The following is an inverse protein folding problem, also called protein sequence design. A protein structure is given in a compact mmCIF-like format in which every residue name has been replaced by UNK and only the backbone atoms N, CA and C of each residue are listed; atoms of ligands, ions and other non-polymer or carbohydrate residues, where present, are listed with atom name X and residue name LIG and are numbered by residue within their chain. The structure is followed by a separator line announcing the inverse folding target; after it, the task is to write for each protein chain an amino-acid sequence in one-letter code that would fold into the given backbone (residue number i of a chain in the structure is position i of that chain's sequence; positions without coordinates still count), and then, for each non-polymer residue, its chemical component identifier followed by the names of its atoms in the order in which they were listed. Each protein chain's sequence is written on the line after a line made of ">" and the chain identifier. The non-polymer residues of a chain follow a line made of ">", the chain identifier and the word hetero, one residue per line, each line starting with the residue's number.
data_IF_127298349780
#
_entry.id   IF_127298349780
#
_cell.length_a   1.000
_cell.length_b   1.000
_cell.length_c   1.000
_cell.angle_alpha   90.00
_cell.angle_beta   90.00
_cell.angle_gamma   90.00
#
_symmetry.space_group_name_H-M   'P 1'
#
loop_
_entity.id
_entity.type
_entity.pdbx_description
1 polymer ?
#
# COMPACT_ATOMS: atom_id res chain seq x y z
N UNK A 1 25.76 -8.23 24.50
CA UNK A 1 27.17 -7.68 23.90
C UNK A 1 25.95 -6.66 22.46
N UNK A 2 26.49 -5.48 21.82
CA UNK A 2 25.85 -4.80 20.68
C UNK A 2 26.38 -5.28 19.50
N UNK A 3 25.57 -5.73 18.43
CA UNK A 3 26.16 -5.61 17.06
C UNK A 3 26.00 -4.54 16.37
N UNK A 4 26.74 -4.04 15.97
CA UNK A 4 26.62 -2.44 14.93
C UNK A 4 27.52 -2.39 13.53
N UNK A 5 26.67 -1.66 12.58
CA UNK A 5 27.90 -1.12 11.40
C UNK A 5 28.36 -2.34 11.00
N UNK A 6 27.41 -3.41 10.45
CA UNK A 6 27.95 -4.60 10.03
C UNK A 6 26.75 -5.01 8.43
N UNK A 7 27.55 -5.41 7.67
CA UNK A 7 27.05 -5.71 6.09
C UNK A 7 27.33 -6.82 5.81
N UNK A 8 26.48 -7.50 5.29
CA UNK A 8 27.12 -9.21 4.46
C UNK A 8 26.10 -8.83 2.99
N UNK A 9 26.97 -9.24 1.84
CA UNK A 9 26.32 -9.08 0.47
C UNK A 9 26.80 -10.09 -0.41
N UNK A 10 26.01 -10.07 -1.02
CA UNK A 10 26.45 -11.78 -2.27
C UNK A 10 26.75 -13.02 -1.62
N UNK A 11 25.59 -12.91 -0.67
CA UNK A 11 25.84 -14.48 0.03
C UNK A 11 24.97 -15.30 -0.10
N UNK A 12 25.33 -16.65 0.25
CA UNK A 12 24.10 -17.95 -0.25
C UNK A 12 24.24 -18.25 2.00
N UNK A 13 23.41 -17.47 2.67
CA UNK A 13 22.81 -18.35 4.15
C UNK A 13 22.03 -19.58 4.07
N UNK A 14 22.31 -21.13 4.28
CA UNK A 14 21.30 -21.67 4.54
C UNK A 14 21.91 -22.52 5.49
N UNK A 15 19.86 -22.14 6.35
CA UNK A 15 19.87 -23.13 7.88
C UNK A 15 18.90 -24.44 7.76
N UNK A 16 19.62 -25.70 8.56
CA UNK A 16 18.88 -26.83 8.61
C UNK A 16 17.93 -26.68 10.04
N UNK A 17 17.75 -25.80 10.90
CA UNK A 17 17.24 -25.50 11.74
C UNK A 17 16.54 -24.18 12.07
N UNK A 18 15.66 -23.91 13.17
CA UNK A 18 15.51 -22.79 13.09
C UNK A 18 15.58 -21.57 13.54
N UNK A 19 15.82 -20.18 13.26
CA UNK A 19 16.36 -18.96 13.68
C UNK A 19 17.49 -18.75 12.73
N UNK A 20 17.55 -18.29 11.72
CA UNK A 20 18.41 -18.37 10.48
C UNK A 20 18.15 -16.79 10.37
N UNK A 21 19.27 -15.65 9.98
CA UNK A 21 19.28 -14.63 9.64
C UNK A 21 20.74 -14.19 8.89
N UNK A 22 20.76 -13.25 8.26
CA UNK A 22 21.70 -12.81 7.23
C UNK A 22 23.22 -12.36 7.82
N UNK A 23 23.11 -11.83 9.50
CA UNK A 23 24.13 -11.75 10.09
C UNK A 23 23.42 -12.06 11.15
N UNK A 24 22.41 -12.63 12.02
CA UNK A 24 21.69 -12.91 13.38
C UNK A 24 21.00 -14.23 13.55
N UNK A 25 21.54 -15.01 13.76
CA UNK A 25 20.29 -16.71 13.76
C UNK A 25 19.45 -15.92 14.93
N UNK A 26 20.30 -16.06 16.13
CA UNK A 26 19.66 -16.27 17.30
C UNK A 26 20.19 -15.18 18.47
N UNK A 27 19.45 -13.86 19.21
CA UNK A 27 19.93 -13.03 19.94
C UNK A 27 18.93 -12.84 20.65
N UNK A 28 19.51 -13.04 22.49
CA UNK A 28 18.37 -13.09 23.25
C UNK A 28 19.36 -12.27 24.27
N UNK A 29 18.87 -11.33 25.10
CA UNK A 29 19.49 -10.29 26.14
C UNK A 29 18.38 -10.03 26.97
N UNK A 30 18.74 -10.10 28.19
CA UNK A 30 17.88 -9.57 29.77
C UNK A 30 17.80 -8.25 29.86
N UNK A 31 18.82 -7.83 29.37
CA UNK A 31 19.35 -6.38 29.12
C UNK A 31 18.77 -5.45 27.87
N UNK A 32 18.69 -4.07 28.13
CA UNK A 32 18.46 -3.29 26.82
C UNK A 32 19.81 -2.92 26.26
N UNK A 33 19.57 -3.32 25.28
CA UNK A 33 20.99 -3.39 23.60
C UNK A 33 20.70 -2.65 22.66
N UNK A 34 20.83 -1.98 22.04
CA UNK A 34 20.91 -1.39 20.93
C UNK A 34 21.74 -1.49 20.06
N UNK A 35 20.83 -2.16 19.17
CA UNK A 35 21.74 -2.65 17.73
C UNK A 35 21.59 -1.87 16.08
N UNK A 36 22.33 -1.62 15.47
CA UNK A 36 22.10 -0.17 14.49
C UNK A 36 23.21 -0.82 13.29
N UNK A 37 22.54 0.27 12.49
CA UNK A 37 23.52 -0.40 10.95
C UNK A 37 23.81 -1.76 10.67
N UNK A 38 23.11 -2.72 10.28
CA UNK A 38 23.09 -4.05 10.36
C UNK A 38 22.08 -4.06 8.54
N UNK A 39 23.18 -4.50 7.81
CA UNK A 39 22.68 -4.52 6.32
C UNK A 39 23.05 -5.88 5.87
N UNK A 40 21.73 -6.57 4.45
CA UNK A 40 22.05 -7.62 4.27
C UNK A 40 21.76 -7.16 2.64
N UNK A 41 22.40 -7.41 2.12
CA UNK A 41 22.92 -6.52 0.27
C UNK A 41 22.67 -7.98 -0.74
N UNK A 42 21.90 -8.10 -1.53
CA UNK A 42 21.88 -9.24 -2.72
C UNK A 42 22.26 -10.63 -2.02
N UNK A 43 21.70 -11.04 -0.94
CA UNK A 43 21.84 -12.57 -0.20
C UNK A 43 20.52 -13.30 -0.83
N UNK A 44 20.91 -14.59 -0.51
CA UNK A 44 19.91 -15.45 -0.24
C UNK A 44 19.79 -16.27 1.19
N UNK A 45 18.83 -16.27 1.93
CA UNK A 45 18.91 -16.97 2.88
C UNK A 45 17.80 -17.48 3.21
N UNK A 46 18.15 -18.96 3.25
CA UNK A 46 16.70 -19.71 3.34
C UNK A 46 16.79 -20.59 4.81
N UNK A 47 16.02 -21.80 5.11
CA UNK A 47 15.63 -22.69 6.16
C UNK A 47 14.40 -23.35 5.95
N UNK A 48 14.10 -24.36 5.63
CA UNK A 48 12.93 -25.45 5.80
C UNK A 48 12.19 -25.06 7.20
N UNK A 49 12.53 -24.46 8.04
CA UNK A 49 11.95 -23.91 9.51
C UNK A 49 11.73 -22.76 9.45
N UNK A 50 11.28 -22.06 10.34
CA UNK A 50 10.86 -21.11 11.12
C UNK A 50 11.45 -19.92 11.67
N UNK A 51 11.35 -19.09 11.63
CA UNK A 51 12.31 -17.59 12.26
C UNK A 51 13.17 -17.34 11.13
N UNK A 52 13.03 -16.86 9.90
CA UNK A 52 13.88 -16.34 9.02
C UNK A 52 13.91 -15.16 9.22
N UNK A 53 15.10 -14.46 8.90
CA UNK A 53 14.90 -12.91 8.70
C UNK A 53 16.19 -12.46 7.81
N UNK A 54 16.25 -11.55 6.93
CA UNK A 54 16.82 -11.05 6.02
C UNK A 54 17.95 -10.62 6.96
N UNK A 55 18.12 -9.85 8.46
CA UNK A 55 19.05 -9.79 8.74
C UNK A 55 18.83 -10.65 10.17
N UNK A 56 17.68 -10.51 10.72
CA UNK A 56 17.74 -11.20 12.38
C UNK A 56 16.72 -12.63 11.80
N UNK A 57 17.51 -13.61 12.59
CA UNK A 57 16.08 -14.93 12.54
C UNK A 57 14.87 -14.19 14.05
N UNK A 58 15.80 -14.46 14.98
CA UNK A 58 14.93 -14.19 15.77
C UNK A 58 15.61 -13.08 16.87
N UNK A 59 14.73 -12.47 17.46
CA UNK A 59 15.78 -10.99 18.63
C UNK A 59 14.89 -10.63 19.99
N UNK A 60 15.58 -10.33 20.79
CA UNK A 60 14.50 -10.52 22.09
C UNK A 60 16.08 -9.80 22.98
N UNK A 61 15.23 -8.23 23.53
CA UNK A 61 16.37 -7.80 24.03
C UNK A 61 14.88 -6.71 25.20
N UNK A 62 15.39 -6.69 26.20
CA UNK A 62 14.25 -5.94 27.24
C UNK A 62 14.08 -4.60 27.21
N UNK A 63 13.43 -3.74 26.47
CA UNK A 63 12.86 -2.51 26.08
C UNK A 63 14.19 -2.10 25.12
N UNK A 64 15.16 -3.07 24.79
CA UNK A 64 16.38 -2.58 23.16
C UNK A 64 15.65 -1.80 22.70
N UNK A 65 16.30 -1.32 21.37
CA UNK A 65 15.55 -1.09 19.81
C UNK A 65 17.00 -1.68 19.19
N UNK A 66 16.17 -2.13 18.00
CA UNK A 66 17.05 -2.00 16.89
C UNK A 66 16.41 -0.89 15.45
N UNK A 67 17.63 -0.53 14.84
CA UNK A 67 17.01 0.68 14.08
C UNK A 67 18.14 0.88 12.73
N UNK A 68 17.77 1.35 11.55
CA UNK A 68 18.75 1.46 10.73
C UNK A 68 18.97 0.05 10.24
N UNK A 69 17.79 -0.75 10.04
CA UNK A 69 18.45 -2.05 8.84
C UNK A 69 17.89 -2.02 7.95
N UNK A 70 18.40 -2.71 6.92
CA UNK A 70 18.40 -2.39 5.53
C UNK A 70 18.48 -4.06 5.20
N UNK A 71 17.42 -4.84 4.28
CA UNK A 71 17.88 -5.76 3.28
C UNK A 71 17.13 -5.17 1.99
N UNK A 72 18.05 -5.59 1.14
CA UNK A 72 17.76 -4.89 -0.43
C UNK A 72 18.69 -6.19 -1.27
N UNK A 73 17.07 -6.38 -2.57
CA UNK A 73 17.78 -7.07 -3.10
C UNK A 73 18.45 -8.66 -2.72
N UNK A 74 17.78 -9.18 -1.86
CA UNK A 74 17.54 -10.39 -0.92
C UNK A 74 16.51 -11.39 -1.61
N UNK A 75 16.60 -12.43 -1.41
CA UNK A 75 15.29 -13.86 -1.71
C UNK A 75 15.61 -14.44 -0.03
N UNK A 76 14.26 -14.40 1.23
CA UNK A 76 14.21 -14.85 2.09
C UNK A 76 13.15 -15.91 2.01
N UNK A 77 13.85 -17.22 2.62
CA UNK A 77 12.63 -18.13 2.33
C UNK A 77 12.30 -18.71 3.71
N UNK A 78 11.60 -19.21 4.20
CA UNK A 78 11.24 -19.96 4.89
C UNK A 78 9.82 -20.75 5.59
N UNK A 79 9.68 -21.33 6.60
CA UNK A 79 8.25 -22.02 7.12
C UNK A 79 7.36 -20.94 7.65
N UNK A 80 7.58 -20.59 8.51
CA UNK A 80 6.91 -20.13 9.27
C UNK A 80 7.99 -18.32 10.04
N UNK A 81 6.99 -17.18 10.30
CA UNK A 81 8.02 -16.40 11.42
C UNK A 81 8.98 -15.64 10.07
N UNK A 82 8.59 -15.39 8.95
CA UNK A 82 9.49 -14.98 8.02
C UNK A 82 9.65 -13.49 7.74
N UNK A 83 10.17 -12.80 7.50
CA UNK A 83 10.43 -11.30 7.39
C UNK A 83 11.76 -10.57 6.86
N UNK A 84 11.49 -9.65 6.34
CA UNK A 84 12.21 -9.29 5.26
C UNK A 84 13.62 -8.82 6.28
N UNK A 85 13.23 -7.91 7.42
CA UNK A 85 14.64 -7.91 8.43
C UNK A 85 14.71 -8.85 9.48
N UNK A 86 13.06 -9.20 10.25
CA UNK A 86 13.53 -9.92 11.60
C UNK A 86 12.07 -11.27 11.21
N UNK A 87 12.69 -12.44 11.58
CA UNK A 87 11.55 -13.80 11.43
C UNK A 87 10.71 -13.37 12.93
N UNK A 88 11.22 -13.09 13.87
CA UNK A 88 10.06 -12.62 15.18
C UNK A 88 11.63 -11.96 16.02
N UNK A 89 10.29 -10.60 16.88
CA UNK A 89 10.78 -9.91 17.60
C UNK A 89 10.25 -9.75 18.51
N UNK A 90 10.90 -9.83 20.14
CA UNK A 90 9.97 -9.76 20.90
C UNK A 90 10.82 -9.07 22.11
N UNK A 91 10.02 -7.72 22.75
CA UNK A 91 10.08 -7.20 24.12
C UNK A 91 11.05 -5.90 23.82
N UNK A 92 11.23 -6.06 21.96
CA UNK A 92 12.33 -5.27 21.38
C UNK A 92 11.60 -4.16 20.38
N UNK A 93 11.77 -2.67 20.59
CA UNK A 93 11.50 -1.93 19.21
C UNK A 93 12.34 -1.80 17.36
N UNK A 94 11.54 -2.34 17.02
CA UNK A 94 11.95 -1.62 15.58
C UNK A 94 11.84 -0.86 14.89
N UNK A 95 12.70 0.18 14.60
CA UNK A 95 12.59 1.29 13.81
C UNK A 95 13.22 1.80 12.78
N UNK A 96 12.84 2.78 11.78
CA UNK A 96 14.27 3.22 10.94
C UNK A 96 14.75 2.32 9.94
N UNK A 97 13.97 1.37 9.50
CA UNK A 97 14.34 0.29 9.09
C UNK A 97 13.61 -0.27 7.74
N UNK A 98 14.23 -1.07 6.64
CA UNK A 98 13.34 -1.26 5.13
C UNK A 98 13.69 -2.77 4.69
N UNK A 99 12.86 -2.79 4.12
CA UNK A 99 13.12 -3.77 2.59
C UNK A 99 12.54 -3.46 1.38
N UNK A 100 13.70 -3.34 0.53
CA UNK A 100 13.51 -2.85 -0.41
C UNK A 100 13.96 -3.65 -1.65
N UNK A 101 13.39 -3.98 -3.01
CA UNK A 101 13.80 -4.87 -3.84
C UNK A 101 13.76 -6.44 -3.77
N UNK A 102 13.34 -6.55 -2.50
CA UNK A 102 13.62 -8.29 -2.69
C UNK A 102 12.07 -8.78 -2.44
N UNK A 103 12.37 -10.18 -2.27
CA UNK A 103 11.15 -11.06 -2.44
C UNK A 103 11.11 -12.15 -0.55
N UNK A 104 10.10 -11.78 0.12
CA UNK A 104 9.87 -12.96 1.11
C UNK A 104 9.05 -13.70 0.94
N UNK A 105 9.71 -15.24 1.17
CA UNK A 105 8.63 -16.23 0.91
C UNK A 105 8.59 -17.51 2.23
N UNK A 106 7.09 -17.59 2.01
CA UNK A 106 6.53 -18.52 2.97
C UNK A 106 6.89 -19.98 2.38
N UNK A 107 7.17 -21.16 2.47
CA UNK A 107 7.66 -22.41 1.34
C UNK A 107 6.20 -22.98 1.63
N UNK A 108 5.72 -23.57 2.67
CA UNK A 108 4.73 -24.42 3.39
C UNK A 108 3.16 -23.77 2.87
N UNK A 109 2.58 -24.81 2.61
CA UNK A 109 0.83 -24.46 2.73
C UNK A 109 0.62 -24.27 3.81
N UNK A 110 1.09 -24.67 5.15
CA UNK A 110 1.10 -24.28 6.42
C UNK A 110 1.78 -23.04 6.93
N UNK A 111 2.36 -22.44 6.12
CA UNK A 111 3.22 -21.41 6.59
C UNK A 111 2.20 -20.02 6.91
N UNK A 112 3.06 -19.53 8.27
CA UNK A 112 1.92 -18.55 8.85
C UNK A 112 3.12 -17.02 9.08
N UNK A 113 2.33 -15.98 9.02
CA UNK A 113 3.44 -14.74 10.09
C UNK A 113 4.14 -14.55 8.64
N UNK A 114 4.59 -14.09 7.69
CA UNK A 114 4.93 -13.63 6.40
C UNK A 114 4.93 -12.13 6.36
N UNK A 115 6.02 -11.62 6.44
CA UNK A 115 5.91 -10.07 6.31
C UNK A 115 7.25 -9.22 5.66
N UNK A 116 6.68 -8.31 5.42
CA UNK A 116 8.06 -7.62 4.40
C UNK A 116 9.38 -6.91 5.51
N UNK A 117 8.66 -6.45 6.90
CA UNK A 117 9.82 -6.09 8.05
C UNK A 117 10.23 -7.24 8.89
N UNK A 118 9.04 -7.80 9.45
CA UNK A 118 8.45 -8.76 10.37
C UNK A 118 7.68 -9.91 10.13
N UNK A 119 8.59 -11.19 10.61
CA UNK A 119 7.31 -12.38 10.61
C UNK A 119 6.22 -11.95 11.40
N UNK A 120 6.59 -11.81 12.43
CA UNK A 120 5.94 -11.91 13.84
C UNK A 120 6.22 -10.87 15.11
N UNK A 121 5.52 -10.23 15.06
CA UNK A 121 5.74 -8.96 16.64
C UNK A 121 4.81 -9.41 17.91
N UNK A 122 5.67 -9.74 18.31
CA UNK A 122 4.58 -9.77 19.74
C UNK A 122 5.78 -8.32 20.94
N UNK A 123 4.96 -8.06 21.89
CA UNK A 123 5.12 -6.68 22.74
C UNK A 123 6.10 -5.75 22.28
N UNK A 124 6.21 -5.01 21.22
CA UNK A 124 6.75 -3.83 21.28
C UNK A 124 6.44 -3.53 19.71
N UNK A 125 7.00 -1.91 19.88
CA UNK A 125 6.34 -1.11 18.49
C UNK A 125 6.96 -1.57 17.26
N UNK A 126 6.73 -1.22 16.00
CA UNK A 126 6.81 -1.08 15.02
C UNK A 126 6.59 0.39 14.78
N UNK A 127 7.77 1.26 14.08
CA UNK A 127 7.78 2.48 13.71
C UNK A 127 8.68 2.99 13.02
N UNK A 128 8.20 3.96 12.21
CA UNK A 128 9.17 4.80 11.07
C UNK A 128 9.69 3.38 9.77
N UNK A 129 9.31 2.40 9.61
CA UNK A 129 9.82 1.66 8.92
C UNK A 129 8.72 1.46 7.47
N UNK A 130 9.86 1.04 6.41
CA UNK A 130 8.95 0.60 4.74
C UNK A 130 9.48 -0.69 4.59
N UNK A 131 8.60 -0.81 3.40
CA UNK A 131 9.02 -1.69 2.33
C UNK A 131 8.65 -0.89 0.46
N UNK A 132 9.35 -1.78 0.27
CA UNK A 132 9.08 -0.75 -1.46
C UNK A 132 9.55 -1.82 -2.23
N UNK A 133 8.95 -1.95 -3.67
CA UNK A 133 9.41 -2.77 -4.58
C UNK A 133 9.31 -3.87 -4.36
N UNK A 134 9.06 -4.73 -3.17
CA UNK A 134 9.34 -5.98 -3.24
C UNK A 134 8.27 -7.13 -3.28
N UNK A 135 8.11 -8.29 -3.05
CA UNK A 135 7.08 -9.01 -3.25
C UNK A 135 7.48 -10.20 -1.85
N UNK A 136 5.74 -10.18 -1.25
CA UNK A 136 5.56 -10.78 -0.16
C UNK A 136 5.05 -12.08 0.10
N UNK A 137 5.82 -13.17 -0.14
CA UNK A 137 4.46 -14.47 -0.97
C UNK A 137 4.52 -15.19 -0.11
N UNK A 138 2.84 -15.91 0.56
CA UNK A 138 2.50 -17.39 1.29
C UNK A 138 2.33 -18.26 0.58
N UNK A 139 2.67 -19.38 0.62
CA UNK A 139 1.59 -20.78 0.23
C UNK A 139 0.47 -21.11 1.77
N UNK A 140 0.77 -20.44 2.43
CA UNK A 140 -0.19 -20.28 3.94
C UNK A 140 -0.70 -18.95 3.98
N UNK A 141 -1.24 -18.58 5.15
CA UNK A 141 -2.00 -17.56 5.51
C UNK A 141 -1.00 -16.11 7.03
N UNK A 142 -1.87 -15.42 7.29
CA UNK A 142 -1.60 -14.37 7.65
C UNK A 142 0.36 -13.40 7.42
N UNK A 143 -0.17 -12.85 5.97
CA UNK A 143 1.10 -12.34 5.32
C UNK A 143 0.21 -10.95 5.31
N UNK A 144 1.57 -9.93 5.48
CA UNK A 144 1.42 -8.50 5.58
C UNK A 144 2.59 -7.78 4.95
N UNK A 145 1.99 -6.55 4.29
CA UNK A 145 3.38 -5.67 3.96
C UNK A 145 4.47 -5.06 4.75
N UNK A 146 3.94 -5.50 6.35
CA UNK A 146 5.36 -4.92 7.37
C UNK A 146 5.32 -5.99 8.05
N UNK A 147 3.94 -6.86 8.53
CA UNK A 147 4.24 -7.86 9.18
C UNK A 147 3.08 -8.69 9.24
N UNK A 148 3.68 -10.10 9.25
CA UNK A 148 2.57 -11.39 9.01
C UNK A 148 1.59 -11.42 10.37
N UNK A 149 2.26 -11.22 11.46
CA UNK A 149 1.15 -11.13 12.82
C UNK A 149 1.48 -10.15 13.67
N UNK A 150 0.63 -9.10 14.46
CA UNK A 150 1.07 -8.17 15.28
C UNK A 150 0.12 -8.34 17.00
N UNK A 151 0.88 -8.00 17.45
CA UNK A 151 -0.17 -8.05 18.94
C UNK A 151 0.54 -6.86 19.45
N UNK A 152 0.85 -5.60 18.63
CA UNK A 152 1.27 -4.13 19.09
C UNK A 152 0.69 -2.87 17.94
N UNK A 153 1.25 -1.63 18.57
CA UNK A 153 1.02 -0.67 17.57
C UNK A 153 2.09 -0.66 16.15
N UNK A 154 1.19 0.04 15.27
CA UNK A 154 1.98 -0.18 14.11
C UNK A 154 1.94 1.36 13.54
N UNK A 155 3.05 2.49 13.09
CA UNK A 155 2.81 3.45 13.42
C UNK A 155 3.94 4.35 12.47
N UNK A 156 3.88 5.09 11.84
CA UNK A 156 4.43 5.88 11.18
C UNK A 156 5.31 5.30 9.91
N UNK A 157 4.41 4.08 9.41
CA UNK A 157 5.03 3.48 8.26
C UNK A 157 4.75 3.30 7.14
N UNK A 158 5.15 2.46 5.75
CA UNK A 158 4.12 2.54 4.72
C UNK A 158 4.37 1.48 3.86
N UNK A 159 4.09 0.68 3.08
CA UNK A 159 4.44 -0.01 1.84
C UNK A 159 4.14 0.27 0.81
N UNK A 160 4.99 0.36 -0.16
CA UNK A 160 4.65 1.11 -1.38
C UNK A 160 5.53 0.25 -3.09
N UNK A 161 4.55 0.36 -3.77
CA UNK A 161 5.09 -0.80 -5.18
C UNK A 161 5.24 -2.21 -4.60
N UNK A 162 4.31 -2.70 -3.60
CA UNK A 162 4.91 -4.44 -3.08
C UNK A 162 3.46 -5.18 -3.17
N UNK A 163 4.10 -6.30 -3.87
CA UNK A 163 3.03 -7.51 -4.18
C UNK A 163 3.09 -8.17 -2.41
N UNK A 164 1.72 -8.17 -1.81
CA UNK A 164 1.45 -9.68 -1.03
C UNK A 164 0.25 -10.45 -1.20
N UNK A 165 1.00 -11.90 -1.29
CA UNK A 165 0.17 -12.79 -1.73
C UNK A 165 -0.01 -13.62 -0.62
N UNK A 166 -0.77 -14.32 -0.57
CA UNK A 166 -1.35 -15.24 0.98
C UNK A 166 -2.85 -15.98 0.45
N UNK A 167 -2.90 -16.87 1.34
CA UNK A 167 -4.42 -18.00 0.79
C UNK A 167 -4.96 -17.37 1.77
N UNK A 168 -4.69 -16.77 2.97
CA UNK A 168 -5.80 -16.00 3.78
C UNK A 168 -4.95 -15.08 4.74
N UNK A 169 -6.09 -14.12 5.69
CA UNK A 169 -5.38 -12.95 6.51
C UNK A 169 -4.31 -12.48 5.59
N UNK A 170 -4.91 -11.86 4.28
CA UNK A 170 -3.51 -10.89 3.72
C UNK A 170 -4.06 -9.36 4.14
N UNK A 171 -2.96 -8.59 4.35
CA UNK A 171 -3.24 -7.04 4.43
C UNK A 171 -1.69 -6.18 3.89
N UNK A 172 -2.39 -5.24 3.42
CA UNK A 172 -0.95 -4.19 2.75
C UNK A 172 -0.26 -4.03 4.19
N UNK A 173 -0.80 -3.56 5.45
CA UNK A 173 0.26 -3.79 6.53
C UNK A 173 0.82 -4.65 7.23
N UNK A 174 -0.85 -5.52 7.78
CA UNK A 174 -0.61 -6.69 8.39
C UNK A 174 -1.84 -7.58 7.91
N UNK A 175 -1.19 -8.75 8.27
CA UNK A 175 -1.79 -9.84 8.07
C UNK A 175 -2.70 -10.50 8.48
N UNK A 176 -2.44 -10.74 10.13
CA UNK A 176 -3.73 -10.91 11.22
C UNK A 176 -2.98 -9.69 12.38
N UNK A 177 -3.91 -9.00 12.93
CA UNK A 177 -3.67 -7.74 13.74
C UNK A 177 -4.80 -8.82 15.10
N UNK A 178 -3.85 -8.31 16.39
CA UNK A 178 -5.30 -8.84 17.57
C UNK A 178 -5.48 -7.85 18.37
N UNK A 179 -4.56 -7.02 18.57
CA UNK A 179 -4.37 -5.61 19.82
C UNK A 179 -3.98 -4.59 19.31
N UNK A 180 -4.18 -3.63 19.77
CA UNK A 180 -3.38 -2.02 19.70
C UNK A 180 -3.50 -1.46 18.45
N UNK A 181 -3.35 -0.28 18.18
CA UNK A 181 -3.44 0.68 16.98
C UNK A 181 -2.59 0.67 15.65
N UNK A 182 -3.17 0.29 14.46
CA UNK A 182 -2.73 1.21 13.20
C UNK A 182 -3.06 2.16 13.12
N UNK A 183 -1.50 3.35 12.90
CA UNK A 183 -1.86 4.97 12.87
C UNK A 183 -1.06 5.10 11.68
N UNK A 184 -1.14 6.36 10.94
CA UNK A 184 -0.13 7.39 10.50
C UNK A 184 0.58 5.90 9.07
N UNK A 185 -0.36 4.96 8.82
CA UNK A 185 0.74 4.54 6.91
C UNK A 185 -0.24 4.78 6.20
N UNK A 186 0.50 4.58 5.00
CA UNK A 186 0.00 4.56 4.03
C UNK A 186 0.59 3.48 2.80
N UNK A 187 -0.26 3.36 2.03
CA UNK A 187 -0.16 2.09 1.22
C UNK A 187 -0.87 2.02 -0.43
N UNK A 188 0.04 1.59 -1.57
CA UNK A 188 -0.22 1.14 -2.77
C UNK A 188 -0.14 -0.15 -2.84
N UNK A 189 -0.08 -1.24 -2.33
CA UNK A 189 0.36 -2.97 -2.28
C UNK A 189 -0.64 -3.06 -3.52
N UNK A 190 0.00 -4.35 -3.75
CA UNK A 190 -1.32 -5.21 -4.35
C UNK A 190 -1.64 -6.18 -3.77
N UNK A 191 -2.51 -6.69 -2.85
CA UNK A 191 -2.71 -7.39 -1.67
C UNK A 191 -3.48 -8.73 -2.57
N UNK A 192 -3.37 -9.81 -2.71
CA UNK A 192 -4.38 -11.06 -2.69
C UNK A 192 -4.26 -11.84 -1.42
N UNK A 193 -5.33 -12.29 -1.27
CA UNK A 193 -5.66 -13.32 -0.81
C UNK A 193 -6.41 -14.39 -1.65
N UNK A 194 -5.82 -15.92 -1.95
CA UNK A 194 -7.01 -17.31 -2.89
C UNK A 194 -7.70 -17.73 -2.14
N UNK A 195 -7.94 -17.67 -0.76
CA UNK A 195 -9.33 -17.84 -0.30
C UNK A 195 -10.01 -17.09 0.32
N UNK A 196 -9.23 -16.22 1.16
CA UNK A 196 -10.37 -15.04 1.94
C UNK A 196 -9.44 -13.86 2.70
N UNK A 197 -10.24 -12.89 3.39
CA UNK A 197 -10.22 -12.02 4.03
C UNK A 197 -8.72 -11.29 3.80
N UNK A 198 -8.77 -10.35 2.91
CA UNK A 198 -7.47 -9.21 2.27
C UNK A 198 -8.54 -7.98 2.54
N UNK A 199 -7.39 -7.60 2.88
CA UNK A 199 -7.79 -5.65 3.09
C UNK A 199 -6.45 -5.00 3.24
N UNK A 200 -6.52 -3.62 2.63
CA UNK A 200 -5.46 -2.55 2.24
C UNK A 200 -4.98 -2.28 3.52
N UNK A 201 -4.88 -2.40 5.10
CA UNK A 201 -4.33 -1.90 6.28
C UNK A 201 -4.34 -3.60 6.44
N UNK A 202 -5.63 -4.42 6.86
CA UNK A 202 -5.48 -5.60 7.92
C UNK A 202 -6.33 -6.26 7.03
N UNK A 203 -5.43 -7.29 6.86
CA UNK A 203 -6.20 -8.51 6.30
C UNK A 203 -7.49 -9.35 7.42
N UNK A 204 -6.96 -9.72 8.60
CA UNK A 204 -7.69 -10.39 9.83
C UNK A 204 -7.75 -9.65 10.87
N UNK A 205 -8.58 -9.23 11.96
CA UNK A 205 -8.49 -8.10 12.65
C UNK A 205 -9.15 -9.44 13.75
N UNK A 206 -8.53 -10.03 14.88
CA UNK A 206 -8.74 -10.89 15.81
C UNK A 206 -8.94 -10.07 17.37
N UNK A 207 -9.95 -9.75 18.53
CA UNK A 207 -9.83 -9.24 19.07
C UNK A 207 -9.85 -10.54 20.80
N UNK A 208 -8.94 -11.88 20.13
CA UNK A 208 -8.79 -12.49 21.28
C UNK A 208 -8.25 -11.48 22.44
N UNK A 209 -8.81 -11.86 23.22
CA UNK A 209 -8.12 -11.21 25.30
C UNK A 209 -7.91 -9.78 25.64
N UNK A 210 -8.91 -9.17 24.37
CA UNK A 210 -8.98 -6.84 24.99
C UNK A 210 -9.75 -6.86 25.99
N UNK A 211 -9.00 -6.67 27.19
CA UNK A 211 -9.44 -5.60 28.24
C UNK A 211 -10.00 -4.58 28.11
N UNK A 212 -10.98 -3.47 28.23
CA UNK A 212 -11.58 -2.54 28.28
C UNK A 212 -10.35 -1.50 27.62
N UNK A 213 -9.07 -1.51 28.54
CA UNK A 213 -8.43 -0.51 28.19
C UNK A 213 -7.29 -1.08 26.86
N UNK A 214 -7.65 -2.12 25.68
CA UNK A 214 -7.13 -2.35 24.84
C UNK A 214 -7.29 -2.31 23.91
N UNK A 215 -8.78 -0.87 23.41
CA UNK A 215 -9.05 -1.23 22.37
C UNK A 215 -8.42 -0.93 21.24
N UNK A 216 -9.11 -1.37 19.74
CA UNK A 216 -7.61 -1.32 19.12
C UNK A 216 -8.28 -0.03 18.41
N UNK A 217 -7.19 0.95 17.53
CA UNK A 217 -7.73 2.23 16.43
C UNK A 217 -7.22 2.35 15.19
N UNK A 218 -7.91 2.24 14.29
CA UNK A 218 -7.20 2.45 13.19
C UNK A 218 -7.95 3.81 12.61
N UNK A 219 -6.23 4.68 12.48
CA UNK A 219 -6.26 6.14 12.18
C UNK A 219 -5.47 6.68 11.71
N UNK A 220 -5.64 8.05 11.16
CA UNK A 220 -5.31 8.62 9.91
C UNK A 220 -4.16 7.66 9.14
N UNK A 221 -4.50 6.68 8.23
CA UNK A 221 -4.40 6.15 7.51
C UNK A 221 -4.83 6.22 6.21
N UNK A 222 -4.07 6.00 4.74
CA UNK A 222 -4.19 5.90 3.48
C UNK A 222 -4.24 4.75 2.47
N UNK A 223 -4.88 3.89 1.65
CA UNK A 223 -4.76 3.89 0.69
C UNK A 223 -4.48 4.85 -0.67
N UNK A 224 -3.61 4.36 -1.66
CA UNK A 224 -3.23 5.00 -2.75
C UNK A 224 -2.89 4.54 -3.85
N UNK A 225 -4.03 4.14 -4.57
CA UNK A 225 -4.09 3.24 -5.92
C UNK A 225 -3.93 1.49 -5.21
N UNK A 226 -4.36 1.11 -4.22
CA UNK A 226 -4.30 0.24 -3.61
C UNK A 226 -4.74 -1.18 -4.56
N UNK A 227 -4.56 -2.06 -4.91
CA UNK A 227 -5.25 -3.58 -5.11
C UNK A 227 -5.50 -4.57 -4.15
N UNK A 228 -6.98 -4.37 -4.05
CA UNK A 228 -6.80 -5.98 -3.31
C UNK A 228 -8.34 -7.04 -3.72
N UNK A 229 -7.98 -8.41 -3.53
CA UNK A 229 -8.40 -9.18 -4.19
C UNK A 229 -8.79 -10.70 -3.37
N UNK A 230 -9.72 -10.97 -2.93
CA UNK A 230 -10.21 -12.06 -2.37
C UNK A 230 -11.36 -12.78 -2.84
N UNK A 231 -11.59 -14.16 -2.82
CA UNK A 231 -12.97 -14.98 -3.25
C UNK A 231 -14.02 -13.86 -2.52
N UNK A 232 -14.04 -13.90 -0.79
CA UNK A 232 -14.16 -12.99 0.18
C UNK A 232 -14.27 -12.28 1.34
N UNK A 233 -15.11 -11.27 1.32
CA UNK A 233 -13.99 -10.29 2.77
C UNK A 233 -12.62 -9.62 2.30
N UNK A 234 -13.50 -8.64 1.91
CA UNK A 234 -12.24 -8.31 1.18
C UNK A 234 -12.87 -6.62 1.29
N UNK A 235 -11.64 -5.65 2.40
CA UNK A 235 -11.83 -4.12 2.42
C UNK A 235 -10.56 -3.37 1.94
N UNK A 236 -11.02 -2.26 2.13
CA UNK A 236 -9.98 -1.38 1.87
C UNK A 236 -9.33 -1.06 2.88
N UNK A 237 -9.77 -0.79 3.93
CA UNK A 237 -9.33 -1.09 5.63
C UNK A 237 -8.90 -2.07 5.75
N UNK A 238 -10.10 -3.58 5.94
CA UNK A 238 -9.87 -4.38 6.92
C UNK A 238 -10.71 -5.93 6.07
N UNK A 239 -10.24 -6.64 5.33
CA UNK A 239 -10.90 -7.54 5.07
C UNK A 239 -11.98 -8.50 5.94
N UNK A 240 -11.68 -8.89 7.75
CA UNK A 240 -12.81 -9.46 8.03
C UNK A 240 -12.02 -8.83 9.80
N UNK A 241 -13.44 -8.61 10.34
CA UNK A 241 -13.05 -8.57 11.75
C UNK A 241 -14.28 -9.83 12.30
N UNK A 242 -13.22 -10.66 13.59
CA UNK A 242 -13.95 -11.81 13.91
C UNK A 242 -14.94 -10.53 15.43
N UNK A 243 -15.69 -11.66 16.03
CA UNK A 243 -16.95 -11.25 16.54
C UNK A 243 -15.85 -11.00 18.47
N UNK A 244 -15.53 -10.00 18.86
CA UNK A 244 -14.90 -9.47 19.86
C UNK A 244 -15.80 -10.62 20.72
N UNK A 245 -15.54 -10.83 21.97
CA UNK A 245 -15.85 -12.47 23.23
C UNK A 245 -16.22 -10.83 24.27
N UNK A 246 -15.67 -9.96 24.58
CA UNK A 246 -15.39 -8.86 25.81
C UNK A 246 -16.17 -7.48 26.08
N UNK A 247 -16.45 -6.88 25.02
CA UNK A 247 -16.93 -5.77 24.28
C UNK A 247 -18.67 -5.47 24.52
N UNK A 248 -19.26 -5.44 25.65
CA UNK A 248 -20.56 -5.08 25.66
C UNK A 248 -20.38 -3.35 25.88
N UNK A 249 -19.76 -2.81 25.65
CA UNK A 249 -19.36 -1.51 25.73
C UNK A 249 -17.98 -1.00 24.86
N UNK A 250 -17.31 -1.86 24.71
CA UNK A 250 -15.94 -1.12 23.32
C UNK A 250 -16.11 -1.05 22.55
N UNK A 251 -16.34 0.30 21.82
CA UNK A 251 -16.77 0.87 20.19
C UNK A 251 -15.09 0.53 19.72
N UNK A 252 -14.79 0.18 19.17
CA UNK A 252 -13.67 0.09 18.09
C UNK A 252 -13.59 1.40 17.06
N UNK A 253 -12.85 2.34 17.28
CA UNK A 253 -12.93 3.41 16.45
C UNK A 253 -11.80 3.61 15.33
N UNK A 254 -12.40 3.75 14.06
CA UNK A 254 -11.81 3.66 12.85
C UNK A 254 -11.81 5.33 11.92
N UNK A 255 -10.86 6.13 12.33
CA UNK A 255 -11.41 7.70 11.92
C UNK A 255 -10.39 8.16 11.61
N UNK A 256 -10.79 9.02 10.30
CA UNK A 256 -9.87 9.76 10.12
C UNK A 256 -8.90 9.00 8.57
N UNK A 257 -9.40 7.79 8.08
CA UNK A 257 -8.96 7.10 7.12
C UNK A 257 -9.18 7.49 5.47
N UNK A 258 -8.49 7.63 4.95
CA UNK A 258 -8.75 7.45 3.20
C UNK A 258 -8.28 6.34 2.65
N UNK A 259 -9.62 6.26 1.71
CA UNK A 259 -9.19 4.96 0.68
C UNK A 259 -9.25 5.46 -0.60
N UNK A 260 -8.04 5.08 -1.59
CA UNK A 260 -8.31 5.03 -3.16
C UNK A 260 -7.55 3.47 -2.93
N UNK A 261 -8.72 2.68 -4.15
CA UNK A 261 -8.55 1.51 -4.12
C UNK A 261 -9.38 0.75 -4.75
N UNK A 262 -8.44 -0.55 -5.79
CA UNK A 262 -9.42 -1.05 -6.57
C UNK A 262 -9.91 -2.77 -5.78
N UNK A 263 -11.15 -2.91 -5.79
CA UNK A 263 -11.36 -4.40 -4.64
C UNK A 263 -12.02 -5.56 -6.04
N UNK A 264 -11.68 -6.32 -5.75
CA UNK A 264 -12.33 -7.68 -6.69
C UNK A 264 -12.82 -8.67 -5.40
N UNK A 265 -13.71 -8.94 -5.72
CA UNK A 265 -14.63 -10.40 -4.66
C UNK A 265 -15.33 -10.73 -5.66
N UNK A 266 -15.44 -12.18 -5.05
CA UNK A 266 -16.29 -13.30 -5.71
C UNK A 266 -17.88 -12.91 -5.21
N UNK A 267 -17.92 -13.08 -4.09
CA UNK A 267 -19.06 -12.58 -3.31
C UNK A 267 -19.22 -11.43 -2.53
N UNK A 268 -20.30 -10.01 -3.14
CA UNK A 268 -20.52 -8.77 -3.54
C UNK A 268 -21.25 -8.07 -2.06
N UNK A 269 -21.63 -9.48 -0.92
CA UNK A 269 -22.20 -9.10 0.43
C UNK A 269 -21.14 -8.81 0.93
N UNK A 270 -19.82 -9.21 0.54
CA UNK A 270 -18.27 -9.19 1.64
C UNK A 270 -17.57 -8.31 1.53
N UNK A 271 -17.63 -7.06 0.31
CA UNK A 271 -16.56 -6.24 -0.03
C UNK A 271 -17.23 -5.16 0.05
N UNK A 272 -16.35 -4.18 0.57
CA UNK A 272 -16.39 -2.60 0.63
C UNK A 272 -15.18 -1.41 1.04
N UNK A 273 -14.75 -0.34 0.80
CA UNK A 273 -14.28 0.27 0.63
C UNK A 273 -13.31 0.71 2.06
N UNK A 274 -14.63 0.35 3.08
CA UNK A 274 -14.20 0.13 4.64
C UNK A 274 -13.82 -1.01 5.15
N UNK A 275 -14.83 -1.39 5.57
CA UNK A 275 -14.64 -3.40 6.06
C UNK A 275 -15.50 -4.37 5.32
N UNK A 276 -14.94 -5.35 4.83
CA UNK A 276 -15.29 -5.94 3.51
C UNK A 276 -16.27 -7.07 4.63
N UNK A 277 -15.76 -7.85 5.71
CA UNK A 277 -16.90 -8.04 6.08
C UNK A 277 -16.94 -8.04 8.10
N UNK A 278 -17.99 -8.31 9.12
CA UNK A 278 -17.46 -7.99 10.42
C UNK A 278 -18.56 -8.77 10.94
N UNK A 279 -18.26 -9.83 12.15
CA UNK A 279 -19.03 -10.39 13.43
C UNK A 279 -19.02 -8.82 14.50
N UNK A 280 -18.71 -7.89 14.38
CA UNK A 280 -18.64 -6.84 15.62
C UNK A 280 -19.49 -6.07 15.04
N UNK A 281 -20.80 -5.94 15.46
CA UNK A 281 -21.93 -4.92 15.65
C UNK A 281 -21.47 -3.48 15.79
N UNK A 282 -20.39 -3.41 16.28
CA UNK A 282 -20.35 -1.79 16.27
C UNK A 282 -18.71 -1.24 15.83
N UNK A 283 -18.07 -1.96 14.91
CA UNK A 283 -17.75 -1.05 14.25
C UNK A 283 -18.00 -0.47 13.47
N UNK A 284 -17.19 1.17 13.51
CA UNK A 284 -18.02 2.48 12.75
C UNK A 284 -17.10 3.30 12.46
N UNK A 285 -17.12 3.16 11.06
CA UNK A 285 -16.03 4.42 10.66
C UNK A 285 -16.32 5.70 10.38
N UNK A 286 -15.40 6.44 10.91
CA UNK A 286 -15.68 7.84 11.36
C UNK A 286 -14.71 8.89 10.53
N UNK A 287 -15.63 9.61 9.84
CA UNK A 287 -14.65 10.58 8.84
C UNK A 287 -13.63 9.57 8.14
N UNK A 288 -14.28 8.72 7.63
CA UNK A 288 -14.08 7.94 6.60
C UNK A 288 -14.20 8.63 5.24
N UNK A 289 -13.77 8.63 4.39
CA UNK A 289 -13.60 9.34 2.75
C UNK A 289 -12.82 8.19 1.95
N UNK A 290 -13.45 8.32 0.92
CA UNK A 290 -12.66 7.62 -0.25
C UNK A 290 -12.94 8.55 -1.85
N UNK A 291 -11.44 7.83 -2.43
CA UNK A 291 -11.53 8.85 -3.61
C UNK A 291 -12.83 8.28 -4.75
N UNK A 292 -13.26 9.65 -5.16
CA UNK A 292 -14.47 8.70 -5.58
C UNK A 292 -14.79 7.80 -6.84
N UNK A 293 -13.77 7.91 -7.64
CA UNK A 293 -13.45 6.83 -8.40
C UNK A 293 -12.65 5.50 -8.24
N UNK A 294 -12.75 5.19 -7.00
CA UNK A 294 -12.49 3.89 -6.65
C UNK A 294 -13.42 2.64 -7.23
N UNK A 295 -13.34 1.27 -7.34
CA UNK A 295 -14.14 0.19 -8.04
C UNK A 295 -14.38 -0.46 -7.15
N UNK A 296 -15.20 -1.15 -7.13
CA UNK A 296 -15.59 -2.61 -6.61
C UNK A 296 -15.86 -3.56 -7.86
N UNK A 297 -15.50 -4.71 -8.52
CA UNK A 297 -15.68 -5.41 -8.96
C UNK A 297 -15.72 -4.54 -10.47
N UNK A 298 -14.43 -3.46 -10.62
CA UNK A 298 -14.30 -2.99 -11.86
C UNK A 298 -15.79 -1.75 -12.07
N UNK A 299 -17.02 -1.91 -11.30
CA UNK A 299 -17.85 -0.54 -10.94
C UNK A 299 -17.56 0.14 -10.41
N UNK A 300 -17.29 1.88 -10.41
CA UNK A 300 -16.99 2.83 -9.98
C UNK A 300 -18.18 2.84 -8.56
N UNK A 301 -17.62 3.17 -7.81
CA UNK A 301 -18.64 2.96 -6.51
C UNK A 301 -19.46 4.37 -6.48
N UNK A 302 -20.77 3.95 -5.76
CA UNK A 302 -21.33 4.91 -5.71
C UNK A 302 -22.42 4.45 -4.09
N UNK A 303 -23.04 5.29 -3.76
CA UNK A 303 -24.36 4.79 -2.66
C UNK A 303 -24.99 3.42 -2.46
N UNK A 304 -25.39 3.02 -3.49
CA UNK A 304 -25.94 1.88 -3.59
C UNK A 304 -24.93 0.25 -3.75
N UNK A 305 -23.77 0.67 -4.19
CA UNK A 305 -23.03 -0.48 -4.45
C UNK A 305 -22.13 -0.52 -3.12
N UNK A 306 -21.68 0.93 -2.08
CA UNK A 306 -20.77 0.36 -1.28
C UNK A 306 -21.30 1.04 0.19
N UNK A 307 -22.52 1.84 0.09
CA UNK A 307 -23.20 2.68 1.04
C UNK A 307 -22.28 4.03 1.88
N UNK A 308 -21.84 4.25 1.31
CA UNK A 308 -20.95 4.98 1.28
C UNK A 308 -21.21 6.26 0.63
N UNK A 309 -21.68 7.58 1.37
CA UNK A 309 -22.35 9.18 1.27
C UNK A 309 -21.45 9.81 0.31
N UNK A 310 -22.74 10.40 -0.33
CA UNK A 310 -21.54 11.04 -1.77
C UNK A 310 -20.55 12.62 -0.93
N UNK A 311 -20.95 13.07 0.43
CA UNK A 311 -20.05 13.50 1.26
C UNK A 311 -19.11 13.09 1.42
N UNK A 312 -18.74 11.83 1.31
CA UNK A 312 -17.43 11.19 1.66
C UNK A 312 -16.53 11.05 0.43
N UNK A 313 -16.90 11.48 -0.32
CA UNK A 313 -16.17 11.48 -1.44
C UNK A 313 -15.20 12.57 -2.21
N UNK A 314 -14.05 12.27 -2.45
CA UNK A 314 -12.81 13.09 -2.65
C UNK A 314 -12.36 12.66 -4.52
N UNK A 315 -12.60 14.23 -4.88
CA UNK A 315 -11.89 14.05 -6.41
C UNK A 315 -10.37 14.30 -6.66
N UNK A 316 -9.98 13.67 -7.58
CA UNK A 316 -8.31 14.39 -7.64
C UNK A 316 -8.19 15.82 -7.70
N UNK A 317 -9.04 16.70 -7.95
CA UNK A 317 -8.77 18.45 -7.37
C UNK A 317 -8.83 18.19 -5.63
N UNK A 318 -9.58 17.79 -4.96
CA UNK A 318 -9.79 18.30 -3.68
C UNK A 318 -8.02 17.35 -3.44
N UNK A 319 -7.94 16.26 -3.62
CA UNK A 319 -6.89 15.69 -3.16
C UNK A 319 -5.58 16.64 -3.73
N UNK A 320 -5.56 17.39 -4.40
CA UNK A 320 -4.20 17.98 -4.49
C UNK A 320 -4.43 19.44 -3.93
N UNK A 321 -5.00 19.39 -2.75
CA UNK A 321 -5.43 20.74 -1.85
C UNK A 321 -4.78 20.29 -0.73
N UNK A 322 -3.92 20.95 0.51
CA UNK A 322 -3.48 20.71 1.56
C UNK A 322 -4.92 20.90 2.43
N UNK A 323 -5.44 21.81 2.34
CA UNK A 323 -6.66 21.86 3.05
C UNK A 323 -7.79 20.20 3.43
N UNK A 324 -7.67 19.89 2.10
CA UNK A 324 -8.29 18.27 2.50
C UNK A 324 -7.31 17.72 3.35
N UNK A 325 -6.15 17.40 3.43
CA UNK A 325 -5.82 16.67 4.50
C UNK A 325 -5.96 16.92 5.82
N UNK A 326 -5.74 18.62 5.95
CA UNK A 326 -5.69 19.37 7.43
C UNK A 326 -6.70 19.20 8.32
N UNK A 327 -8.08 19.30 7.45
CA UNK A 327 -9.29 19.72 8.07
C UNK A 327 -9.99 18.43 7.23
N UNK A 328 -10.51 18.53 5.96
CA UNK A 328 -11.27 17.37 5.94
C UNK A 328 -11.22 15.96 6.60
N UNK A 329 -9.96 15.23 6.53
CA UNK A 329 -9.42 14.02 6.59
C UNK A 329 -8.85 14.23 8.27
N UNK A 330 -8.47 15.71 8.68
CA UNK A 330 -8.39 15.69 9.88
C UNK A 330 -6.60 15.24 10.56
N UNK A 331 -5.87 15.53 9.53
CA UNK A 331 -4.89 14.66 10.17
C UNK A 331 -3.62 15.62 10.41
N UNK A 332 -4.12 16.97 10.48
CA UNK A 332 -3.39 17.54 11.46
C UNK A 332 -2.07 18.85 10.42
N UNK A 333 -1.51 19.18 10.82
CA UNK A 333 0.06 20.08 10.00
C UNK A 333 1.00 19.79 10.74
N UNK A 334 1.06 19.03 12.46
CA UNK A 334 2.20 18.94 13.22
C UNK A 334 3.06 17.34 12.98
N UNK A 335 1.84 16.59 12.79
CA UNK A 335 2.40 15.01 13.02
C UNK A 335 2.38 14.55 11.70
N UNK A 336 1.91 14.43 10.96
CA UNK A 336 1.69 13.35 9.92
C UNK A 336 2.51 13.83 8.13
N UNK A 337 2.21 14.59 7.65
CA UNK A 337 2.22 14.49 6.10
C UNK A 337 3.22 15.94 5.86
N UNK A 338 3.96 16.00 5.21
CA UNK A 338 4.57 17.12 3.86
C UNK A 338 3.96 17.89 3.33
N UNK A 339 4.34 18.77 2.79
CA UNK A 339 3.29 19.82 1.81
C UNK A 339 3.36 19.88 0.72
N UNK A 340 2.09 19.18 -0.01
CA UNK A 340 1.85 18.49 -0.99
C UNK A 340 2.74 19.31 -1.99
N UNK A 341 3.42 18.42 -3.11
CA UNK A 341 4.69 18.55 -3.74
C UNK A 341 3.87 17.58 -5.55
N UNK A 342 3.67 18.73 -6.84
CA UNK A 342 3.83 18.33 -7.93
C UNK A 342 3.21 16.48 -7.64
N UNK A 343 1.57 16.98 -8.11
CA UNK A 343 0.81 15.69 -8.19
C UNK A 343 0.92 14.70 -7.68
N UNK A 344 1.72 14.31 -6.18
CA UNK A 344 1.84 13.19 -5.60
C UNK A 344 0.88 13.91 -4.28
N UNK A 345 0.70 12.45 -3.52
CA UNK A 345 -0.01 12.05 -2.06
C UNK A 345 1.33 12.54 -1.09
N UNK A 346 0.92 12.78 0.11
CA UNK A 346 1.66 13.64 1.32
C UNK A 346 2.62 12.33 1.58
N UNK A 347 4.21 12.63 1.89
CA UNK A 347 4.78 11.90 2.62
C UNK A 347 5.07 11.93 3.96
N UNK A 348 4.81 11.00 4.42
CA UNK A 348 5.32 11.12 6.24
C UNK A 348 6.78 11.95 6.67
N UNK A 349 5.96 12.89 7.36
CA UNK A 349 7.18 13.95 7.81
C UNK A 349 8.56 13.59 8.85
N UNK A 350 8.07 12.00 9.57
CA UNK A 350 8.84 11.44 10.94
C UNK A 350 9.77 10.21 9.98
N UNK A 351 10.22 10.02 8.82
CA UNK A 351 10.63 9.24 8.03
C UNK A 351 11.85 9.67 8.01
N UNK A 352 13.27 9.16 8.19
CA UNK A 352 14.55 9.47 8.07
C UNK A 352 14.83 9.28 6.92
N UNK A 353 14.11 9.25 6.03
CA UNK A 353 14.88 8.89 4.13
C UNK A 353 14.01 9.61 3.42
N UNK A 354 14.65 9.69 2.64
CA UNK A 354 13.96 10.38 1.49
C UNK A 354 12.31 9.64 0.54
N UNK A 355 11.68 10.05 0.39
CA UNK A 355 10.52 9.67 0.38
C UNK A 355 10.01 10.21 -0.74
N UNK A 356 9.79 9.07 -1.75
CA UNK A 356 8.93 9.44 -2.81
C UNK A 356 7.27 9.46 -3.25
N UNK A 357 6.27 10.49 -2.74
CA UNK A 357 4.81 10.13 -2.99
C UNK A 357 4.47 9.63 -3.53
N UNK A 358 3.47 8.94 -3.87
CA UNK A 358 2.74 8.07 -4.83
C UNK A 358 1.77 9.15 -5.58
N UNK A 359 1.78 8.90 -6.75
CA UNK A 359 1.20 9.42 -8.07
C UNK A 359 -0.25 10.03 -7.19
N UNK A 360 -0.87 11.32 -7.15
CA UNK A 360 -2.59 11.67 -7.25
C UNK A 360 -3.19 10.76 -8.28
N UNK A 361 -4.27 10.41 -8.08
CA UNK A 361 -5.28 9.89 -9.30
C UNK A 361 -5.81 11.31 -9.99
N UNK A 362 -5.58 10.81 -11.33
CA UNK A 362 -6.50 11.87 -12.24
C UNK A 362 -8.17 11.12 -12.41
N UNK A 363 -8.95 12.35 -12.47
CA UNK A 363 -10.33 12.41 -12.33
C UNK A 363 -10.62 11.99 -13.85
N UNK A 364 -11.49 10.44 -13.92
CA UNK A 364 -11.87 10.78 -15.39
C UNK A 364 -12.56 11.59 -16.36
N UNK A 365 -12.05 11.52 -17.46
CA UNK A 365 -12.59 13.05 -18.08
C UNK A 365 -13.72 12.67 -18.45
N UNK A 366 -14.97 13.54 -17.68
CA UNK A 366 -16.47 13.30 -18.22
C UNK A 366 -16.86 13.32 -19.79
N UNK A 367 -17.68 12.77 -20.63
CA UNK A 367 -17.86 13.02 -22.07
C UNK A 367 -18.02 14.46 -22.22
N UNK A 368 -18.81 15.37 -21.86
CA UNK A 368 -18.51 16.41 -21.80
C UNK A 368 -17.74 17.36 -22.08
N UNK A 369 -16.66 17.05 -21.24
CA UNK A 369 -15.41 17.71 -21.49
C UNK A 369 -14.55 16.82 -22.60
N UNK A 370 -14.92 15.22 -22.93
CA UNK A 370 -13.98 15.28 -23.98
C UNK A 370 -14.55 15.54 -25.32
N UNK A 371 -16.07 15.69 -25.24
CA UNK A 371 -16.48 16.43 -26.57
C UNK A 371 -15.85 18.01 -26.87
N UNK A 372 -15.66 18.97 -25.39
CA UNK A 372 -15.53 19.87 -25.74
C UNK A 372 -13.90 20.19 -26.21
N UNK A 373 -12.96 19.37 -25.75
CA UNK A 373 -11.75 19.02 -26.18
C UNK A 373 -11.39 18.75 -27.71
N UNK A 374 -12.34 17.73 -27.89
CA UNK A 374 -12.06 17.18 -29.30
C UNK A 374 -12.55 18.56 -30.47
N UNK A 375 -14.03 19.11 -29.76
CA UNK A 375 -14.01 20.45 -30.80
C UNK A 375 -13.22 21.25 -30.68
N UNK A 376 -12.55 21.80 -29.73
CA UNK A 376 -11.25 22.55 -29.70
C UNK A 376 -10.05 22.04 -30.36
N UNK A 377 -9.61 21.31 -30.54
CA UNK A 377 -8.67 20.74 -31.09
C UNK A 377 -9.48 20.53 -32.52
N UNK A 378 -10.39 20.34 -32.81
CA UNK A 378 -11.03 20.43 -34.32
C UNK A 378 -10.82 21.86 -34.78
N UNK A 379 -11.53 22.62 -34.03
CA UNK A 379 -11.29 24.17 -34.16
C UNK A 379 -10.06 24.94 -34.56
N UNK A 380 -9.10 24.09 -33.23
CA UNK A 380 -7.51 24.79 -33.67
C UNK A 380 -7.15 24.34 -35.18
N UNK A 381 -7.37 22.78 -35.19
CA UNK A 381 -6.95 22.84 -37.04
C UNK A 381 -7.62 23.46 -37.78
N UNK A 382 -8.66 23.74 -37.98
CA UNK A 382 -9.64 24.35 -39.23
C UNK A 382 -9.02 26.27 -38.96
N UNK A 383 -8.39 26.54 -38.23
CA UNK A 383 -7.61 27.98 -37.63
C UNK A 383 -6.43 27.98 -38.28
N UNK A 384 -5.56 26.50 -38.22
CA UNK A 384 -4.03 26.77 -38.93
C UNK A 384 -4.09 26.40 -40.03
N UNK A 385 -4.86 25.86 -41.04
CA UNK A 385 -5.00 25.92 -42.19
C UNK A 385 -4.91 26.98 -43.16
N UNK A 386 -3.99 28.18 -43.07
CA UNK A 386 -3.70 29.51 -43.77
C UNK A 386 -2.68 28.80 -44.48
N UNK A 387 -3.10 28.43 -45.60
CA UNK A 387 -2.29 28.71 -47.07
C UNK A 387 -1.66 29.78 -47.28
N UNK A 388 -0.91 30.14 -46.92
CA UNK A 388 0.23 31.10 -47.23
C UNK A 388 0.65 31.21 -48.25
N UNK A 389 0.04 31.66 -49.28
CA UNK A 389 -0.06 32.00 -51.15
C UNK A 389 1.37 32.40 -50.81
N UNK A 390 2.82 32.41 -51.01
CA UNK A 390 3.74 33.26 -51.19
C UNK A 390 3.86 32.15 -52.65
N UNK A 391 4.49 33.03 -53.61
CA UNK A 391 4.65 33.44 -54.68
C UNK A 391 6.13 32.65 -54.69
N UNK A 392 6.23 31.68 -55.21
CA UNK A 392 7.49 31.13 -55.77
C UNK A 392 7.50 31.79 -57.07
N UNK A 393 8.70 33.18 -56.99
CA UNK A 393 9.29 33.44 -57.91
C UNK A 393 10.55 32.88 -58.50
N UNK A 394 10.42 32.03 -59.33
CA UNK A 394 11.43 31.49 -60.04
C UNK A 394 12.37 32.16 -60.30
N UNK A 395 14.10 32.79 -60.15
CA UNK A 395 14.92 33.44 -61.39
C UNK A 395 15.20 33.28 -62.49
N UNK A 396 14.55 32.73 -63.39
CA UNK A 396 14.23 32.41 -64.45
C UNK A 396 13.06 32.76 -65.28
N UNK A 397 12.73 33.88 -65.76
CA UNK A 397 11.61 34.73 -66.23
C UNK A 397 11.01 33.71 -67.60
N UNK A 398 9.99 33.09 -67.27
CA UNK A 398 9.17 32.15 -68.04
C UNK A 398 7.45 31.33 -67.11
N UNK A 399 6.76 32.69 -66.91
CA UNK A 399 5.63 32.33 -66.38
C UNK A 399 5.06 31.31 -67.07
N UNK A 400 4.93 30.41 -65.93
CA UNK A 400 4.01 29.01 -66.05
C UNK A 400 2.53 28.80 -65.27
N UNK A 401 1.75 29.61 -65.68
CA UNK A 401 0.80 28.93 -64.60
C UNK A 401 0.45 27.59 -64.47
N UNK A 402 0.63 27.01 -63.63
CA UNK A 402 0.07 25.71 -63.28
C UNK A 402 -1.08 25.94 -62.44
N UNK A 403 -2.22 26.06 -62.85
CA UNK A 403 -3.61 25.87 -61.15
C UNK A 403 -3.08 24.85 -60.74
N UNK A 404 -2.41 24.78 -59.60
CA UNK A 404 -2.38 23.47 -58.59
C UNK A 404 -3.37 23.50 -57.55
N UNK A 405 -4.76 22.81 -57.94
CA UNK A 405 -5.86 22.95 -57.03
C UNK A 405 -5.76 21.55 -55.90
N UNK A 406 -5.19 22.27 -54.83
CA UNK A 406 -5.55 21.48 -53.74
C UNK A 406 -6.67 21.11 -53.26
N UNK A 407 -7.32 19.94 -52.87
CA UNK A 407 -8.85 19.51 -52.94
C UNK A 407 -8.45 19.53 -51.37
N UNK A 408 -8.23 20.38 -50.19
CA UNK A 408 -8.53 20.04 -48.79
C UNK A 408 -9.66 20.13 -48.75
N UNK A 409 -10.45 18.35 -48.24
CA UNK A 409 -11.34 17.98 -47.52
C UNK A 409 -11.13 18.48 -46.07
N UNK A 410 -11.95 19.42 -45.38
CA UNK A 410 -12.02 19.64 -44.22
C UNK A 410 -12.73 18.31 -43.18
N UNK A 411 -11.90 17.68 -42.40
CA UNK A 411 -12.09 16.30 -41.64
C UNK A 411 -13.42 17.38 -40.70
N UNK A 412 -14.78 16.88 -40.66
CA UNK A 412 -15.39 17.36 -39.94
C UNK A 412 -15.51 16.71 -38.50
N UNK A 413 -16.13 17.83 -37.56
CA UNK A 413 -16.14 16.61 -35.92
C UNK A 413 -17.12 15.33 -36.47
N UNK A 414 -18.10 15.92 -36.94
CA UNK A 414 -18.74 14.24 -37.03
C UNK A 414 -18.66 13.01 -37.64
N UNK A 415 -17.30 13.11 -38.14
CA UNK A 415 -16.50 12.00 -39.03
C UNK A 415 -15.78 11.11 -38.15
N UNK A 416 -15.32 11.92 -36.69
CA UNK A 416 -14.39 11.05 -35.97
C UNK A 416 -15.09 10.52 -34.80
N UNK A 417 -15.41 9.18 -35.52
CA UNK A 417 -16.35 7.87 -34.85
C UNK A 417 -15.41 7.27 -33.87
N UNK A 418 -15.24 8.03 -32.61
CA UNK A 418 -14.21 7.42 -31.36
C UNK A 418 -15.48 6.22 -30.77
N UNK A 419 -14.73 5.20 -30.82
CA UNK A 419 -15.81 4.15 -30.36
C UNK A 419 -15.00 4.09 -28.64
N UNK A 420 -15.99 4.53 -28.09
CA UNK A 420 -15.82 5.07 -26.31
C UNK A 420 -16.18 3.73 -25.37
N UNK A 421 -16.50 2.84 -26.35
CA UNK A 421 -16.51 1.17 -25.61
C UNK A 421 -15.28 0.91 -25.37
N UNK A 422 -14.06 0.88 -25.77
CA UNK A 422 -12.94 0.26 -25.89
C UNK A 422 -11.79 1.60 -25.26
N UNK A 423 -12.47 1.93 -23.95
CA UNK A 423 -11.18 3.13 -23.36
C UNK A 423 -11.29 2.67 -22.05
#
# INVERSE_FOLDING_TARGET
>A
GTINNTEIQDSNITGTGNYVGGIVGYYNSSYSNNNSNLKSINNTIKSENDYVGGVVGYYSSTNGYIEHLLTSYCEILGKSNVGGIAGEIYYTVIQYSSTENSEIKGESVNSKNIGGIIGNQSHQFLRYNYVENSQIISKGGNVGGITGYSSNHIYNSYVKNTKVEGTNNVGGIAGEKVRYNIYNTYTNAEVKATEKDAGGIIGYFTNANVTAANIMTIYNNSLEGAKIEAPVNVGGLIGYIEKDLYTQTGVNYYYNNYVHAYLTSKNSDTVSLGIGSSKHENAKLTNFHVYKYSKINDQYINEEIDNIKESQYLTANQLKQENTYKNTLGWGTNYLYTTLSNNKYPILNSMQTEQEGIDLPEDPMDVETMQANIQNIANNMENKVELSTNSLTTENGGETNKDVTYEIYPISANEINIDLNNL
#
